data_IF_132162709686
#
_entry.id   IF_132162709686
#
_cell.length_a   1.000
_cell.length_b   1.000
_cell.length_c   1.000
_cell.angle_alpha   90.00
_cell.angle_beta   90.00
_cell.angle_gamma   90.00
#
_symmetry.space_group_name_H-M   'P 1'
#
loop_
_entity.id
_entity.type
_entity.pdbx_description
1 polymer ?
#
# COMPACT_ATOMS: atom_id res chain seq x y z
N UNK A 1 -20.43 8.18 -11.83
CA UNK A 1 -20.34 6.85 -11.34
C UNK A 1 -20.55 6.54 -9.90
N UNK A 2 -19.95 7.33 -8.75
CA UNK A 2 -19.95 7.62 -7.50
C UNK A 2 -20.65 9.45 -7.52
N UNK A 3 -21.23 9.51 -7.01
CA UNK A 3 -21.93 10.91 -7.11
C UNK A 3 -20.88 11.78 -5.73
N UNK A 4 -19.82 11.25 -5.68
CA UNK A 4 -19.07 12.33 -4.52
C UNK A 4 -18.30 13.44 -5.46
N UNK A 5 -18.90 14.63 -4.97
CA UNK A 5 -17.90 15.89 -5.21
C UNK A 5 -16.67 15.50 -4.83
N UNK A 6 -15.79 15.99 -6.04
CA UNK A 6 -14.41 16.08 -5.46
C UNK A 6 -14.26 17.33 -4.36
N UNK A 7 -14.46 16.99 -3.30
CA UNK A 7 -14.48 17.89 -1.95
C UNK A 7 -12.89 17.52 -1.24
N UNK A 8 -12.51 18.33 0.00
CA UNK A 8 -11.72 18.39 0.80
C UNK A 8 -11.28 17.10 1.37
N UNK A 9 -12.64 16.31 1.72
CA UNK A 9 -12.84 15.04 2.12
C UNK A 9 -12.11 13.80 1.87
N UNK A 10 -12.74 13.77 -0.04
CA UNK A 10 -12.20 12.82 -0.74
C UNK A 10 -10.38 13.24 -1.36
N UNK A 11 -9.73 14.47 -1.13
CA UNK A 11 -8.44 14.80 -1.46
C UNK A 11 -7.85 14.39 -0.09
N UNK A 12 -8.31 14.91 0.86
CA UNK A 12 -6.99 14.09 2.03
C UNK A 12 -7.42 13.00 2.36
N UNK A 13 -8.54 11.69 2.15
CA UNK A 13 -8.36 10.25 1.84
C UNK A 13 -7.38 10.03 1.17
N UNK A 14 -6.95 10.96 -0.23
CA UNK A 14 -6.57 10.28 -1.20
C UNK A 14 -4.76 11.05 -0.99
N UNK A 15 -4.59 11.78 0.02
CA UNK A 15 -3.04 11.41 0.70
C UNK A 15 -2.87 10.88 1.55
N UNK A 16 -4.24 10.48 2.90
CA UNK A 16 -4.03 9.33 3.77
C UNK A 16 -3.17 8.31 3.22
N UNK A 17 -3.94 7.67 1.90
CA UNK A 17 -4.14 6.44 1.17
C UNK A 17 -2.72 6.30 0.52
N UNK A 18 -1.94 7.41 -0.07
CA UNK A 18 -0.73 7.67 -0.50
C UNK A 18 0.76 6.95 0.80
N UNK A 19 0.16 7.82 1.86
CA UNK A 19 0.99 7.63 3.27
C UNK A 19 0.98 6.15 3.26
N UNK A 20 -0.06 5.45 3.58
CA UNK A 20 -0.11 4.15 3.87
C UNK A 20 0.65 3.33 2.70
N UNK A 21 -0.09 3.52 2.15
CA UNK A 21 1.45 2.57 0.77
C UNK A 21 2.48 2.69 0.31
N UNK A 22 3.26 4.01 0.69
CA UNK A 22 3.95 4.74 0.37
C UNK A 22 5.01 3.93 1.63
N UNK A 23 4.95 3.92 3.15
CA UNK A 23 5.36 3.20 4.09
C UNK A 23 4.92 1.80 3.88
N UNK A 24 4.07 1.38 3.31
CA UNK A 24 3.59 -0.35 3.19
C UNK A 24 4.90 -0.88 2.20
N UNK A 25 5.37 -0.02 1.04
CA UNK A 25 6.10 -0.19 0.25
C UNK A 25 8.02 0.28 0.74
N UNK A 26 7.92 1.24 1.27
CA UNK A 26 9.21 1.46 1.98
C UNK A 26 9.92 0.27 2.44
N UNK A 27 9.30 0.33 3.68
CA UNK A 27 9.50 -0.88 4.58
C UNK A 27 9.78 -2.48 3.93
N UNK A 28 9.01 -2.84 2.97
CA UNK A 28 8.77 -4.25 2.30
C UNK A 28 10.36 -4.14 1.21
N UNK A 29 10.77 -3.07 0.80
CA UNK A 29 12.31 -2.72 -0.33
C UNK A 29 13.19 -2.53 0.98
N UNK A 30 12.88 -1.94 2.17
CA UNK A 30 14.41 -2.06 2.89
C UNK A 30 14.57 -3.30 3.84
N UNK A 31 13.12 -4.05 3.73
CA UNK A 31 13.59 -5.44 4.11
C UNK A 31 13.73 -7.16 3.57
N UNK A 32 13.98 -6.06 1.75
CA UNK A 32 14.20 -7.25 0.87
C UNK A 32 15.88 -6.81 0.29
N UNK A 33 16.15 -5.63 0.76
CA UNK A 33 17.42 -4.78 1.03
C UNK A 33 18.60 -5.84 2.39
N UNK A 34 17.79 -5.70 3.61
CA UNK A 34 18.50 -6.59 4.18
C UNK A 34 18.86 -7.65 4.18
N UNK A 35 17.18 -8.27 3.58
CA UNK A 35 17.53 -9.88 3.18
C UNK A 35 18.54 -10.18 2.39
N UNK A 36 18.88 -9.27 1.30
CA UNK A 36 19.72 -9.28 0.51
C UNK A 36 21.20 -9.25 1.06
N UNK A 37 21.43 -8.06 1.88
CA UNK A 37 22.88 -7.77 2.69
C UNK A 37 23.41 -8.92 3.39
N UNK A 38 22.11 -10.04 3.99
CA UNK A 38 22.46 -11.05 4.61
C UNK A 38 22.91 -12.29 3.74
N UNK A 39 22.95 -11.98 2.95
CA UNK A 39 23.31 -13.42 1.50
C UNK A 39 22.27 -13.93 0.82
N UNK A 40 21.16 -13.54 1.18
CA UNK A 40 19.94 -14.04 0.03
C UNK A 40 19.85 -13.42 -1.50
N UNK A 41 19.73 -14.53 -2.37
CA UNK A 41 19.38 -14.89 -3.70
C UNK A 41 18.38 -13.22 -4.27
N UNK A 42 18.46 -12.46 -5.15
CA UNK A 42 17.29 -11.87 -5.30
C UNK A 42 15.95 -11.97 -5.14
N UNK A 43 16.09 -13.06 -5.52
CA UNK A 43 14.11 -13.90 -5.82
C UNK A 43 13.89 -14.53 -4.19
N UNK A 44 15.08 -14.79 -3.09
CA UNK A 44 14.67 -15.48 -2.11
C UNK A 44 14.54 -14.41 -0.97
N UNK A 45 15.12 -13.27 -1.68
CA UNK A 45 15.00 -11.97 -0.22
C UNK A 45 14.16 -11.46 -0.67
N UNK A 46 13.07 -10.81 -1.95
CA UNK A 46 12.06 -10.55 -2.44
C UNK A 46 10.77 -11.27 -1.56
N UNK A 47 10.95 -12.68 -1.54
CA UNK A 47 9.81 -13.73 -1.69
C UNK A 47 9.79 -13.84 0.30
N UNK A 48 10.80 -13.53 0.92
CA UNK A 48 10.87 -13.63 2.08
C UNK A 48 10.18 -12.28 2.70
N UNK A 49 10.62 -11.52 2.69
CA UNK A 49 9.82 -9.58 2.76
C UNK A 49 8.61 -9.75 2.90
N UNK A 50 8.41 -10.21 1.26
CA UNK A 50 6.81 -10.23 1.02
C UNK A 50 5.95 -11.14 1.83
N UNK A 51 6.35 -12.56 2.75
CA UNK A 51 5.69 -13.27 3.27
C UNK A 51 6.01 -12.49 4.34
N UNK A 52 6.98 -12.01 5.18
CA UNK A 52 6.81 -11.57 6.49
C UNK A 52 6.28 -10.31 6.42
N UNK A 53 6.02 -9.24 5.46
CA UNK A 53 5.10 -8.48 5.26
C UNK A 53 3.64 -8.40 5.08
N UNK A 54 3.28 -9.22 4.41
CA UNK A 54 1.92 -10.02 4.02
C UNK A 54 0.87 -9.74 5.65
N UNK A 55 1.19 -10.21 6.70
CA UNK A 55 0.42 -10.28 7.92
C UNK A 55 0.39 -9.36 8.11
N UNK A 56 1.30 -8.53 8.05
CA UNK A 56 1.12 -6.74 8.69
C UNK A 56 -0.28 -5.81 7.89
N UNK A 57 0.34 -5.86 6.12
CA UNK A 57 -0.26 -5.49 5.25
C UNK A 57 -1.43 -6.07 5.26
N UNK A 58 -2.08 -7.22 5.65
CA UNK A 58 -3.63 -7.43 5.41
C UNK A 58 -4.03 -7.06 6.89
N UNK A 59 -2.81 -7.37 8.07
CA UNK A 59 -3.99 -6.37 9.23
C UNK A 59 -4.48 -4.99 9.14
N UNK A 60 -2.88 -4.41 8.43
CA UNK A 60 -4.05 -3.01 8.41
C UNK A 60 -5.14 -2.59 6.74
N UNK A 61 -5.45 -3.00 6.13
CA UNK A 61 -5.91 -3.02 5.26
C UNK A 61 -7.22 -3.43 5.78
N UNK A 62 -7.56 -4.45 6.67
CA UNK A 62 -8.89 -5.26 7.21
C UNK A 62 -8.97 -3.94 8.22
N UNK A 63 -8.49 -3.43 9.27
CA UNK A 63 -8.45 -2.82 10.18
C UNK A 63 -9.45 -1.26 9.49
N UNK A 64 -8.57 -1.17 8.97
CA UNK A 64 -8.92 0.52 7.71
C UNK A 64 -10.56 0.34 7.09
N UNK A 65 -10.54 -0.95 6.56
CA UNK A 65 -11.90 -1.36 5.91
C UNK A 65 -12.90 -1.29 7.05
N UNK A 66 -12.86 -2.00 8.43
CA UNK A 66 -13.32 -2.77 9.26
C UNK A 66 -14.00 -0.66 10.10
N UNK A 67 -13.03 -0.22 9.52
CA UNK A 67 -13.12 1.22 10.41
C UNK A 67 -13.80 2.40 10.07
N UNK A 68 -13.46 2.50 8.60
CA UNK A 68 -14.57 2.81 7.67
C UNK A 68 -15.44 2.40 7.37
N UNK A 69 -15.74 1.52 7.45
CA UNK A 69 -17.30 0.68 7.11
C UNK A 69 -18.62 1.74 7.95
N UNK A 70 -18.47 1.66 9.07
CA UNK A 70 -19.68 3.00 9.78
C UNK A 70 -19.65 4.43 9.21
N UNK A 71 -18.45 4.79 9.16
CA UNK A 71 -18.15 6.44 8.52
C UNK A 71 -19.20 5.93 6.99
N UNK A 72 -18.87 5.14 6.23
CA UNK A 72 -19.84 4.86 5.03
C UNK A 72 -21.58 4.77 4.99
N UNK A 73 -21.73 4.45 6.20
CA UNK A 73 -23.28 4.27 6.98
C UNK A 73 -23.82 5.43 7.67
N UNK A 74 -23.09 6.24 7.95
CA UNK A 74 -23.14 7.75 9.14
C UNK A 74 -23.84 8.37 8.24
N UNK A 75 -25.31 8.89 8.97
CA UNK A 75 -26.20 9.82 8.33
C UNK A 75 -25.90 10.85 9.50
N UNK A 76 -26.04 12.31 9.03
CA UNK A 76 -25.39 13.42 9.98
C UNK A 76 -24.97 14.29 9.19
N UNK A 77 -25.12 15.44 9.63
CA UNK A 77 -24.27 16.70 9.21
C UNK A 77 -22.63 16.50 8.93
N UNK A 78 -22.19 16.88 7.43
CA UNK A 78 -21.27 16.39 7.13
C UNK A 78 -20.95 15.24 6.92
N UNK A 79 -22.12 13.98 6.87
CA UNK A 79 -22.28 13.37 6.10
C UNK A 79 -21.57 12.39 4.79
N UNK A 80 -21.93 13.18 3.69
CA UNK A 80 -21.78 13.56 2.43
C UNK A 80 -20.32 13.41 2.58
N UNK A 81 -19.75 13.88 3.16
CA UNK A 81 -18.12 14.19 3.11
C UNK A 81 -17.28 13.16 4.08
N UNK A 82 -17.70 12.61 5.08
CA UNK A 82 -17.36 11.28 5.56
C UNK A 82 -17.47 10.30 4.73
N UNK A 83 -19.05 9.97 4.32
CA UNK A 83 -18.83 8.95 3.53
C UNK A 83 -18.26 8.73 1.81
N UNK A 84 -17.73 10.66 1.17
CA UNK A 84 -16.79 10.38 0.09
C UNK A 84 -15.75 9.89 0.57
N UNK A 85 -15.17 10.21 1.96
CA UNK A 85 -13.73 10.24 2.15
C UNK A 85 -13.71 8.14 2.66
N UNK A 86 -14.62 7.67 3.33
CA UNK A 86 -14.41 6.41 3.72
C UNK A 86 -14.61 5.45 2.34
N UNK A 87 -15.45 5.76 1.26
CA UNK A 87 -15.73 4.87 0.23
C UNK A 87 -14.67 5.47 -0.58
N UNK A 88 -13.93 6.09 -0.86
CA UNK A 88 -12.59 6.47 -1.67
C UNK A 88 -11.89 5.74 -1.15
N UNK A 89 -11.34 5.85 0.50
CA UNK A 89 -9.78 5.15 1.19
C UNK A 89 -10.18 3.82 0.78
N UNK A 90 -11.49 3.05 1.08
CA UNK A 90 -11.66 1.50 1.46
C UNK A 90 -11.45 1.32 -0.41
N UNK A 91 -11.88 1.71 -1.49
CA UNK A 91 -11.61 1.72 -2.41
C UNK A 91 -10.20 1.77 -3.01
N UNK A 92 -9.48 2.73 -2.90
CA UNK A 92 -8.14 3.26 -3.06
C UNK A 92 -6.86 2.14 -2.33
N UNK A 93 -7.63 1.88 -1.08
CA UNK A 93 -6.76 1.17 -0.61
C UNK A 93 -6.85 -0.53 -1.07
N UNK A 94 -7.92 -0.99 -1.00
CA UNK A 94 -8.01 -2.65 -1.57
C UNK A 94 -7.39 -2.88 -3.21
N UNK A 95 -7.73 -1.77 -3.93
CA UNK A 95 -6.67 -1.72 -5.25
C UNK A 95 -5.27 -1.81 -5.17
N UNK A 96 -5.11 -0.22 -4.59
CA UNK A 96 -3.58 0.06 -3.91
C UNK A 96 -2.57 -0.94 -3.59
N UNK A 97 -3.22 -1.72 -2.38
CA UNK A 97 -2.78 -2.97 -2.12
C UNK A 97 -2.56 -3.99 -2.62
N UNK A 98 -3.07 -4.56 -3.32
CA UNK A 98 -3.43 -5.60 -4.21
C UNK A 98 -2.32 -5.09 -5.50
N UNK A 99 -2.02 -4.01 -5.74
CA UNK A 99 -0.86 -3.19 -6.93
C UNK A 99 0.47 -3.30 -6.43
N UNK A 100 0.48 -2.88 -5.05
CA UNK A 100 1.50 -2.70 -4.68
C UNK A 100 2.08 -4.26 -3.92
N UNK A 101 1.25 -5.02 -3.77
CA UNK A 101 1.76 -6.43 -3.38
C UNK A 101 2.43 -7.14 -4.69
N UNK A 102 1.72 -6.75 -5.84
CA UNK A 102 2.76 -7.17 -7.38
C UNK A 102 3.79 -6.45 -7.83
N UNK A 103 3.34 -5.10 -7.45
CA UNK A 103 4.18 -3.75 -8.47
C UNK A 103 5.37 -3.78 -7.84
N UNK A 104 5.44 -4.24 -6.59
CA UNK A 104 6.54 -3.47 -5.69
C UNK A 104 8.19 -4.53 -5.59
N UNK A 105 7.25 -6.06 -5.22
CA UNK A 105 8.49 -7.02 -5.47
C UNK A 105 9.08 -7.13 -6.75
N UNK A 106 8.16 -6.64 -8.23
CA UNK A 106 8.84 -7.10 -9.18
C UNK A 106 9.66 -5.39 -9.21
N UNK A 107 9.45 -4.68 -9.34
CA UNK A 107 9.97 -3.26 -9.19
C UNK A 107 11.64 -3.93 -8.89
N UNK A 108 11.81 -4.01 -7.53
CA UNK A 108 12.86 -4.29 -6.43
C UNK A 108 13.83 -5.72 -7.15
N UNK A 109 13.39 -6.46 -7.76
CA UNK A 109 13.77 -7.75 -9.16
C UNK A 109 14.55 -6.74 -9.91
N UNK A 110 13.69 -6.07 -10.41
CA UNK A 110 14.52 -5.09 -11.59
C UNK A 110 15.58 -4.43 -11.37
N UNK A 111 15.39 -3.47 -10.61
CA UNK A 111 16.24 -2.65 -9.99
C UNK A 111 17.64 -3.42 -9.12
N UNK A 112 17.68 -4.52 -8.62
CA UNK A 112 18.51 -4.86 -8.04
C UNK A 112 19.34 -5.93 -9.30
N UNK A 113 18.86 -6.20 -10.37
CA UNK A 113 19.53 -6.73 -11.75
C UNK A 113 20.32 -6.14 -12.16
N UNK A 114 19.73 -4.42 -12.74
CA UNK A 114 19.80 -3.75 -13.56
C UNK A 114 21.52 -3.47 -12.23
N UNK A 115 21.77 -2.89 -10.87
CA UNK A 115 22.54 -2.82 -10.22
C UNK A 115 23.52 -3.94 -9.87
N UNK A 116 22.91 -4.81 -9.90
CA UNK A 116 24.30 -6.35 -10.11
C UNK A 116 25.35 -6.43 -11.73
N UNK A 117 24.29 -6.04 -12.81
CA UNK A 117 24.88 -5.79 -14.20
C UNK A 117 25.89 -4.20 -14.30
N UNK A 118 25.28 -3.59 -13.37
CA UNK A 118 26.52 -2.04 -13.25
C UNK A 118 27.56 -2.07 -12.32
N UNK A 119 27.41 -3.07 -11.25
CA UNK A 119 28.47 -3.00 -10.43
C UNK A 119 29.38 -3.97 -10.95
N UNK A 120 29.68 -4.86 -12.22
CA UNK A 120 30.24 -5.32 -12.80
C UNK A 120 31.01 -5.03 -13.86
N UNK A 121 30.94 -3.83 -14.05
CA UNK A 121 31.21 -2.85 -15.34
C UNK A 121 32.07 -1.76 -14.38
#
# INVERSE_FOLDING_TARGET
LFGLENNIYMQTGLIMIIGLLAKTAILLTEYAGKRRSEGMTLAQAAYSAAKVRLRPILMTVLSMVFGLVPLMMAHGVGANGSRSLATGVIGGMIVGTLALLFLVPSLFIVFQYIQERVKHN
#
